data_IF_536039633274
#
_entry.id   IF_536039633274
#
_cell.length_a   1.000
_cell.length_b   1.000
_cell.length_c   1.000
_cell.angle_alpha   90.00
_cell.angle_beta   90.00
_cell.angle_gamma   90.00
#
_symmetry.space_group_name_H-M   'P 1'
#
loop_
_entity.id
_entity.type
_entity.pdbx_description
1 polymer ?
#
# COMPACT_ATOMS: atom_id res chain seq x y z
N UNK A 1 15.47 -6.44 8.43
CA UNK A 1 14.10 -7.73 8.15
C UNK A 1 13.53 -7.14 8.95
N UNK A 2 13.40 -7.03 10.65
CA UNK A 2 12.51 -6.85 12.01
C UNK A 2 11.61 -6.21 11.86
N UNK A 3 12.24 -4.99 10.85
CA UNK A 3 11.36 -3.58 10.43
C UNK A 3 9.45 -4.31 10.15
N UNK A 4 9.57 -5.01 9.43
CA UNK A 4 8.15 -5.38 8.57
C UNK A 4 7.41 -6.04 9.57
N UNK A 5 7.68 -6.75 10.87
CA UNK A 5 6.57 -7.18 11.98
C UNK A 5 5.81 -6.26 11.97
N UNK A 6 6.72 -4.92 12.44
CA UNK A 6 5.85 -3.51 13.29
C UNK A 6 5.22 -3.14 11.85
N UNK A 7 5.34 -3.54 10.88
CA UNK A 7 3.98 -2.12 9.52
C UNK A 7 2.74 -2.83 10.02
N UNK A 8 1.78 -3.25 10.93
CA UNK A 8 0.73 -3.46 11.10
C UNK A 8 0.36 -2.69 12.34
N UNK A 9 1.18 -1.61 12.72
CA UNK A 9 1.47 -0.78 13.79
C UNK A 9 2.15 0.20 13.43
N UNK A 10 2.48 0.72 12.02
CA UNK A 10 3.24 1.30 11.67
C UNK A 10 2.26 2.57 10.60
N UNK A 11 1.33 1.31 9.56
CA UNK A 11 0.50 2.10 9.06
C UNK A 11 -0.53 2.61 10.10
N UNK A 12 -1.00 3.65 10.03
CA UNK A 12 -1.71 4.49 10.93
C UNK A 12 -3.05 4.80 10.01
N UNK A 13 -3.04 4.29 8.70
CA UNK A 13 -4.04 4.90 7.30
C UNK A 13 -4.99 4.11 7.84
N UNK A 14 -6.60 4.66 8.24
CA UNK A 14 -7.76 4.30 8.38
C UNK A 14 -8.30 3.46 6.71
N UNK A 15 -7.87 3.78 5.78
CA UNK A 15 -7.96 2.50 4.23
C UNK A 15 -6.59 1.75 3.75
N UNK A 16 -7.43 1.00 3.96
CA UNK A 16 -6.62 -0.35 4.20
C UNK A 16 -5.90 -0.43 2.07
N UNK A 17 -6.56 -0.33 1.63
CA UNK A 17 -6.23 0.15 0.23
C UNK A 17 -5.21 0.98 -0.31
N UNK A 18 -3.72 0.64 -0.54
CA UNK A 18 -3.09 1.95 -1.34
C UNK A 18 -3.58 2.07 -2.81
N UNK A 19 -4.51 1.60 -2.96
CA UNK A 19 -5.35 2.42 -4.33
C UNK A 19 -5.96 3.63 -3.83
N UNK A 20 -6.53 3.76 -3.44
CA UNK A 20 -7.09 4.86 -2.33
C UNK A 20 -6.18 5.98 -2.26
N UNK A 21 -4.99 5.78 -2.29
CA UNK A 21 -3.71 6.67 -1.22
C UNK A 21 -2.92 7.41 -2.06
N UNK A 22 -3.13 8.43 -2.75
CA UNK A 22 -2.76 8.74 -3.93
C UNK A 22 -0.63 9.82 -3.20
N UNK A 23 -0.84 10.13 -2.03
CA UNK A 23 0.70 10.12 -1.77
C UNK A 23 1.49 9.19 -1.27
N UNK A 24 0.81 8.51 -0.68
CA UNK A 24 1.04 6.92 -0.02
C UNK A 24 2.04 6.20 -1.26
N UNK A 25 1.14 6.22 -2.44
CA UNK A 25 1.89 5.56 -3.94
C UNK A 25 2.73 6.02 -4.70
N UNK A 26 2.87 7.09 -4.23
CA UNK A 26 4.54 7.89 -4.86
C UNK A 26 5.66 7.45 -3.79
N UNK A 27 5.66 7.62 -2.72
CA UNK A 27 6.56 6.99 -1.72
C UNK A 27 6.66 5.57 -2.10
N UNK A 28 5.56 4.72 -1.87
CA UNK A 28 5.79 3.03 -2.30
C UNK A 28 6.65 2.54 -3.89
N UNK A 29 6.31 3.50 -4.37
CA UNK A 29 7.11 3.09 -6.01
C UNK A 29 8.47 3.78 -5.29
N UNK A 30 8.37 4.73 -4.88
CA UNK A 30 10.20 5.05 -4.64
C UNK A 30 11.02 4.02 -3.22
N UNK A 31 9.83 3.70 -2.72
CA UNK A 31 10.72 2.34 -1.97
C UNK A 31 10.97 1.08 -2.51
N UNK A 32 9.90 0.87 -3.81
CA UNK A 32 10.03 -0.45 -4.46
C UNK A 32 11.47 -0.41 -5.54
N UNK A 33 11.68 0.94 -5.82
CA UNK A 33 13.02 1.45 -6.57
C UNK A 33 14.19 1.28 -5.95
N UNK A 34 13.98 1.84 -4.52
CA UNK A 34 15.17 1.60 -3.20
C UNK A 34 15.57 0.27 -2.79
N UNK A 35 14.36 -0.57 -3.11
CA UNK A 35 14.17 -2.40 -3.44
C UNK A 35 15.64 -3.03 -3.83
N UNK A 36 14.40 -2.42 -5.93
CA UNK A 36 16.05 -2.62 -6.58
C UNK A 36 17.17 -2.06 -6.84
N UNK A 37 17.35 -0.80 -5.86
CA UNK A 37 18.70 -0.08 -6.52
C UNK A 37 19.79 -0.76 -5.12
N UNK A 38 19.22 -1.38 -4.00
CA UNK A 38 19.79 -1.77 -2.74
C UNK A 38 20.28 -3.64 -3.37
N UNK A 39 19.56 -4.12 -4.16
CA UNK A 39 20.08 -5.28 -4.72
C UNK A 39 20.98 -5.09 -5.50
N UNK A 40 20.79 -3.81 -6.38
CA UNK A 40 22.06 -3.90 -7.56
C UNK A 40 23.26 -3.29 -6.82
N UNK A 41 23.25 -2.54 -5.64
CA UNK A 41 24.32 -2.14 -5.12
C UNK A 41 25.16 -3.01 -4.51
N UNK A 42 23.99 -3.85 -3.97
CA UNK A 42 24.74 -5.21 -2.99
C UNK A 42 25.26 -5.97 -3.76
N UNK A 43 25.50 -6.21 -5.41
CA UNK A 43 25.89 -7.05 -5.96
C UNK A 43 27.64 -6.32 -6.62
N UNK A 44 27.97 -5.01 -6.31
CA UNK A 44 28.82 -4.41 -6.66
C UNK A 44 29.91 -4.19 -5.16
N UNK A 45 31.42 -3.85 -5.31
CA UNK A 45 32.57 -3.59 -4.73
C UNK A 45 32.07 -2.73 -4.14
N UNK A 46 32.89 -3.13 -2.40
CA UNK A 46 32.24 -1.82 -1.44
C UNK A 46 33.36 -0.85 -1.13
N UNK A 47 33.17 -0.44 -2.56
CA UNK A 47 34.15 1.27 -3.00
C UNK A 47 33.54 2.49 -2.88
N UNK A 48 34.00 3.26 -2.81
CA UNK A 48 33.09 4.60 -3.49
C UNK A 48 33.12 4.87 -4.70
N UNK A 49 32.06 5.41 -5.11
CA UNK A 49 31.18 5.93 -4.46
C UNK A 49 29.62 5.05 -3.96
N UNK A 50 29.76 3.89 -4.44
CA UNK A 50 28.81 2.81 -4.41
C UNK A 50 28.19 2.67 -2.60
N UNK A 51 29.57 2.51 -1.53
CA UNK A 51 29.21 2.61 -0.47
C UNK A 51 28.13 3.68 -0.01
N UNK A 52 28.47 5.22 -0.52
CA UNK A 52 27.45 6.48 0.05
C UNK A 52 26.21 5.99 -0.80
N UNK A 53 25.94 5.78 -1.47
CA UNK A 53 24.73 5.79 -2.26
C UNK A 53 23.88 4.38 -1.68
N UNK A 54 24.73 3.34 -1.58
CA UNK A 54 23.92 2.10 -0.60
C UNK A 54 23.35 3.11 1.00
N UNK A 55 24.30 3.43 1.76
CA UNK A 55 23.91 3.91 2.96
C UNK A 55 22.58 5.06 2.42
N UNK A 56 22.54 5.68 1.66
CA UNK A 56 21.49 6.57 1.77
C UNK A 56 20.29 5.92 1.32
N UNK A 57 20.07 4.56 0.53
CA UNK A 57 19.05 3.93 -0.17
C UNK A 57 18.94 3.45 1.35
N UNK A 58 19.46 2.40 1.99
CA UNK A 58 19.59 1.84 3.64
C UNK A 58 18.73 2.90 4.31
N UNK A 59 19.45 4.09 4.34
CA UNK A 59 18.41 5.09 5.29
C UNK A 59 16.91 5.48 4.76
N UNK A 60 16.61 5.52 3.56
CA UNK A 60 15.34 5.66 2.68
C UNK A 60 14.51 4.43 3.32
N UNK A 61 15.31 2.78 3.30
CA UNK A 61 14.40 2.13 3.67
C UNK A 61 13.68 2.04 5.17
N UNK A 62 14.88 2.67 5.88
CA UNK A 62 14.12 2.20 7.13
C UNK A 62 13.27 3.81 7.37
N UNK A 63 14.01 4.76 6.82
CA UNK A 63 12.51 5.98 6.96
C UNK A 63 11.15 5.79 6.05
N UNK A 64 11.02 4.79 5.57
CA UNK A 64 10.12 4.78 4.87
C UNK A 64 8.98 3.90 5.43
N UNK A 65 9.34 2.74 6.42
CA UNK A 65 8.13 1.95 7.59
C UNK A 65 8.48 2.99 8.71
N UNK A 66 9.36 3.43 9.28
CA UNK A 66 9.70 4.52 10.60
C UNK A 66 8.81 5.76 10.65
N UNK A 67 9.23 6.68 10.25
CA UNK A 67 8.67 7.79 9.55
C UNK A 67 7.70 8.60 8.37
N UNK A 68 7.97 7.91 7.26
CA UNK A 68 6.96 8.17 6.02
C UNK A 68 6.02 7.62 6.29
N UNK A 69 5.34 6.19 6.24
CA UNK A 69 4.12 5.59 6.84
C UNK A 69 3.40 5.65 8.00
N UNK A 70 3.95 6.44 9.10
CA UNK A 70 3.39 6.76 9.61
C UNK A 70 2.25 7.86 9.70
N UNK A 71 3.52 9.28 9.45
CA UNK A 71 3.16 10.30 8.48
C UNK A 71 1.87 10.66 7.26
N UNK A 72 2.33 10.08 6.84
CA UNK A 72 1.48 9.77 5.81
C UNK A 72 0.54 9.68 5.72
N UNK A 73 -0.02 8.43 7.00
CA UNK A 73 -0.86 7.48 7.03
C UNK A 73 -2.19 8.99 8.10
N UNK A 74 -1.22 9.86 8.65
CA UNK A 74 -1.96 10.38 9.68
C UNK A 74 -2.46 11.92 8.30
N UNK A 75 -1.95 12.44 7.72
CA UNK A 75 -1.68 13.45 6.83
C UNK A 75 -2.50 13.06 5.23
N UNK A 76 -2.58 11.84 4.96
CA UNK A 76 -2.92 11.71 3.41
C UNK A 76 -4.72 11.84 3.38
N UNK A 77 -5.22 12.58 2.63
CA UNK A 77 -6.68 12.92 2.55
C UNK A 77 -7.02 11.71 1.35
N UNK A 78 -7.58 10.37 1.65
CA UNK A 78 -8.21 9.07 0.97
C UNK A 78 -8.90 9.46 -0.08
N UNK A 79 -8.73 8.69 -1.48
CA UNK A 79 -9.83 8.91 -2.31
C UNK A 79 -11.24 8.33 -1.82
N UNK A 80 -12.11 8.54 -2.82
CA UNK A 80 -13.51 7.61 -2.01
C UNK A 80 -13.86 6.12 -2.96
N UNK A 81 -13.71 5.72 -1.00
CA UNK A 81 -13.92 4.10 -1.53
C UNK A 81 -15.23 3.74 -2.30
N UNK A 82 -14.78 2.56 -3.43
CA UNK A 82 -16.64 2.10 -3.44
C UNK A 82 -17.26 1.08 -2.36
N UNK A 83 -18.50 1.88 -2.54
CA UNK A 83 -19.43 1.39 -1.01
C UNK A 83 -19.41 -0.25 -1.34
N UNK A 84 -19.10 -1.12 -2.36
CA UNK A 84 -19.21 -2.46 -2.71
C UNK A 84 -18.14 -2.78 -3.41
N UNK A 85 -17.25 -4.37 -3.75
CA UNK A 85 -16.77 -4.72 -4.66
C UNK A 85 -17.97 -4.64 -5.96
N UNK A 86 -19.02 -5.27 -5.94
CA UNK A 86 -19.95 -4.98 -6.87
C UNK A 86 -19.86 -3.89 -7.58
N UNK A 87 -20.13 -2.30 -6.79
CA UNK A 87 -19.64 -1.13 -7.50
C UNK A 87 -17.98 -0.89 -8.46
N UNK A 88 -17.29 -1.74 -7.32
CA UNK A 88 -15.50 -1.29 -7.86
C UNK A 88 -15.70 -2.35 -9.33
N UNK A 89 -16.21 -3.57 -9.24
CA UNK A 89 -16.11 -4.38 -10.72
C UNK A 89 -17.45 -3.87 -11.78
N UNK A 90 -18.49 -3.55 -11.67
CA UNK A 90 -19.64 -3.44 -11.87
C UNK A 90 -19.91 -1.61 -12.81
N UNK A 91 -19.15 -0.61 -12.05
CA UNK A 91 -19.58 0.67 -11.63
C UNK A 91 -20.86 1.03 -10.95
N UNK A 92 -20.93 2.49 -11.16
CA UNK A 92 -22.22 3.02 -10.60
C UNK A 92 -23.21 2.62 -10.84
N UNK A 93 -24.09 1.91 -10.54
CA UNK A 93 -25.21 0.75 -10.55
C UNK A 93 -25.49 -0.66 -10.17
N UNK A 94 -24.06 -1.08 -10.31
CA UNK A 94 -24.19 -2.41 -11.22
C UNK A 94 -24.53 -3.51 -10.09
N UNK A 95 -24.68 -3.07 -8.89
CA UNK A 95 -25.52 -3.69 -7.43
C UNK A 95 -27.20 -4.06 -7.58
N UNK A 96 -28.03 -3.11 -8.46
CA UNK A 96 -29.06 -3.10 -8.68
C UNK A 96 -29.70 -4.33 -9.28
N UNK A 97 -28.92 -5.35 -10.53
CA UNK A 97 -29.34 -6.35 -10.48
C UNK A 97 -29.06 -7.35 -10.14
N UNK A 98 -28.45 -7.67 -8.89
CA UNK A 98 -28.01 -8.43 -8.39
C UNK A 98 -29.11 -9.27 -7.49
N UNK A 99 -29.74 -7.76 -6.65
CA UNK A 99 -30.56 -8.41 -5.50
C UNK A 99 -32.13 -9.06 -6.18
N UNK A 100 -32.53 -8.69 -7.55
CA UNK A 100 -33.63 -9.54 -8.09
C UNK A 100 -33.56 -10.63 -7.92
N UNK A 101 -32.51 -11.56 -8.06
CA UNK A 101 -32.23 -13.26 -8.22
C UNK A 101 -32.42 -14.22 -6.91
N UNK A 102 -31.85 -12.85 -5.92
CA UNK A 102 -32.24 -13.80 -4.40
C UNK A 102 -33.53 -14.26 -3.77
N UNK A 103 -34.64 -14.25 -4.42
CA UNK A 103 -35.65 -14.93 -3.50
C UNK A 103 -35.92 -16.14 -2.94
N UNK A 104 -35.37 -15.95 -2.19
CA UNK A 104 -34.66 -17.72 -1.19
C UNK A 104 -36.42 -17.69 -0.89
N UNK A 105 -37.25 -19.07 -1.64
CA UNK A 105 -38.53 -19.27 -1.09
C UNK A 105 -38.04 -19.37 -0.04
N UNK A 106 -39.48 -19.48 0.98
CA UNK A 106 -39.94 -19.93 2.40
C UNK A 106 -39.65 -21.61 2.21
N UNK A 107 -38.82 -22.43 3.08
CA UNK A 107 -38.87 -23.77 3.08
C UNK A 107 -40.54 -23.70 4.35
N UNK A 108 -41.54 -24.33 4.25
CA UNK A 108 -42.38 -24.83 4.52
C UNK A 108 -42.25 -26.20 5.35
N UNK A 109 -41.72 -25.56 6.89
CA UNK A 109 -41.64 -27.67 7.76
C UNK A 109 -43.16 -27.57 7.62
#
# INVERSE_FOLDING_TARGET
IAVLAFVPWLDTARVRSAKYRPMFKWFFWLFVFTCFALGYLGALPAEQPYVFFAQVFTAYYFAFFLIIMPIVGIIETPKKLPASITEDVLGPGGGKGAAAGAAASPETR
#
